data_IF_294101718678
#
_entry.id   IF_294101718678
#
_cell.length_a   1.000
_cell.length_b   1.000
_cell.length_c   1.000
_cell.angle_alpha   90.00
_cell.angle_beta   90.00
_cell.angle_gamma   90.00
#
_symmetry.space_group_name_H-M   'P 1'
#
loop_
_entity.id
_entity.type
_entity.pdbx_description
1 polymer ?
#
# COMPACT_ATOMS: atom_id res chain seq x y z
N UNK A 1 -6.81 -23.71 3.17
CA UNK A 1 -6.18 -23.98 4.26
C UNK A 1 -4.78 -23.09 4.04
N UNK A 2 -4.51 -22.08 4.37
CA UNK A 2 -3.25 -20.96 4.37
C UNK A 2 -2.46 -21.42 5.54
N UNK A 3 -2.08 -22.43 4.85
CA UNK A 3 -0.46 -22.15 6.19
C UNK A 3 0.80 -20.84 6.45
N UNK A 4 1.25 -21.31 7.94
CA UNK A 4 1.95 -19.94 8.53
C UNK A 4 2.34 -19.39 7.21
N UNK A 5 3.84 -19.99 6.49
CA UNK A 5 4.57 -19.61 5.66
C UNK A 5 4.02 -19.03 4.29
N UNK A 6 2.59 -19.66 3.84
CA UNK A 6 1.74 -19.18 2.58
C UNK A 6 1.59 -17.78 3.21
N UNK A 7 0.98 -17.35 4.10
CA UNK A 7 0.32 -16.31 5.13
C UNK A 7 1.18 -15.05 5.30
N UNK A 8 2.54 -15.80 6.18
CA UNK A 8 3.75 -14.88 6.23
C UNK A 8 4.08 -14.17 4.49
N UNK A 9 3.91 -14.97 3.28
CA UNK A 9 4.39 -14.45 2.57
C UNK A 9 3.69 -13.28 1.72
N UNK A 10 2.11 -13.74 2.21
CA UNK A 10 1.13 -12.65 1.36
C UNK A 10 1.03 -11.64 2.16
N UNK A 11 1.98 -11.48 3.77
CA UNK A 11 1.85 -10.14 4.31
C UNK A 11 3.42 -9.74 4.18
N UNK A 12 3.93 -10.09 3.69
CA UNK A 12 5.20 -9.60 3.24
C UNK A 12 5.12 -8.71 1.90
N UNK A 13 3.96 -9.33 0.76
CA UNK A 13 4.07 -9.19 0.12
C UNK A 13 2.83 -7.61 -0.29
N UNK A 14 2.17 -7.74 0.54
CA UNK A 14 1.21 -6.62 0.98
C UNK A 14 2.15 -5.62 1.58
N UNK A 15 2.92 -5.47 2.75
CA UNK A 15 3.58 -4.66 2.77
C UNK A 15 4.73 -3.53 2.02
N UNK A 16 5.08 -4.75 1.07
CA UNK A 16 5.84 -4.23 -0.04
C UNK A 16 5.11 -3.37 -0.81
N UNK A 17 3.61 -3.86 -1.42
CA UNK A 17 3.12 -3.02 -1.95
C UNK A 17 2.50 -1.70 -1.59
N UNK A 18 2.49 -1.65 -0.12
CA UNK A 18 2.13 -0.68 0.61
C UNK A 18 3.27 0.40 0.49
N UNK A 19 4.39 0.09 0.42
CA UNK A 19 5.32 0.98 0.39
C UNK A 19 5.63 1.26 -0.76
N UNK A 20 5.52 0.29 -1.42
CA UNK A 20 5.57 1.07 -3.49
C UNK A 20 4.78 1.75 -3.68
N UNK A 21 3.38 1.59 -3.08
CA UNK A 21 2.16 2.62 -3.36
C UNK A 21 2.42 3.90 -2.97
N UNK A 22 2.91 4.24 -1.62
CA UNK A 22 3.22 5.73 -1.67
C UNK A 22 3.96 5.79 -2.54
N UNK A 23 5.33 5.63 -3.06
CA UNK A 23 5.91 6.07 -3.94
C UNK A 23 5.10 6.44 -5.24
N UNK A 24 4.35 5.39 -6.16
CA UNK A 24 3.96 5.53 -7.26
C UNK A 24 2.67 6.92 -7.28
N UNK A 25 2.13 6.52 -6.15
CA UNK A 25 1.13 7.73 -5.62
C UNK A 25 1.50 9.41 -5.73
N UNK A 26 2.65 9.27 -4.68
CA UNK A 26 3.01 10.77 -4.42
C UNK A 26 3.92 11.08 -5.16
N UNK A 27 4.94 10.66 -6.25
CA UNK A 27 5.82 11.18 -7.27
C UNK A 27 5.31 10.62 -8.55
N UNK A 28 5.27 9.32 -9.09
CA UNK A 28 4.93 9.16 -10.64
C UNK A 28 3.62 9.40 -11.44
N UNK A 29 2.81 9.01 -10.24
CA UNK A 29 1.45 8.97 -10.84
C UNK A 29 1.20 10.75 -11.29
N UNK A 30 1.44 11.44 -9.58
CA UNK A 30 1.41 13.03 -9.71
C UNK A 30 1.77 13.52 -11.13
N UNK A 31 3.69 13.23 -11.02
CA UNK A 31 4.59 13.67 -11.91
C UNK A 31 3.24 13.11 -13.74
N UNK A 32 3.02 12.13 -13.96
CA UNK A 32 2.15 11.74 -14.72
C UNK A 32 0.77 12.53 -15.18
N UNK A 33 0.20 12.72 -14.73
CA UNK A 33 -0.89 13.67 -14.59
C UNK A 33 -0.31 15.23 -14.61
N UNK A 34 0.31 15.82 -14.53
CA UNK A 34 1.01 17.19 -14.97
C UNK A 34 0.62 16.74 -16.48
N UNK A 35 1.52 16.08 -17.29
CA UNK A 35 1.99 15.64 -18.65
C UNK A 35 1.02 15.29 -19.61
N UNK A 36 -0.43 15.04 -18.90
CA UNK A 36 -2.05 14.33 -19.56
C UNK A 36 -2.47 15.99 -20.35
N UNK A 37 -1.91 16.90 -20.30
CA UNK A 37 -2.95 18.04 -20.23
C UNK A 37 -4.56 18.11 -20.21
N UNK A 38 -4.94 17.22 -19.08
CA UNK A 38 -6.46 17.40 -18.85
C UNK A 38 -6.27 18.69 -17.78
N UNK A 39 -7.76 19.03 -17.71
CA UNK A 39 -8.44 20.58 -17.41
C UNK A 39 -7.71 20.49 -15.88
N UNK A 40 -7.18 21.38 -15.33
CA UNK A 40 -7.02 21.52 -13.92
C UNK A 40 -7.95 21.14 -12.92
N UNK A 41 -9.69 21.22 -13.20
CA UNK A 41 -10.24 20.46 -12.09
C UNK A 41 -9.67 18.83 -12.14
N UNK A 42 -10.05 18.34 -13.27
CA UNK A 42 -9.60 17.04 -13.23
C UNK A 42 -8.08 16.66 -12.96
N UNK A 43 -7.22 17.69 -13.23
CA UNK A 43 -5.86 17.09 -12.47
C UNK A 43 -5.85 17.73 -10.93
N UNK A 44 -6.47 18.41 -10.17
CA UNK A 44 -6.61 18.74 -8.78
C UNK A 44 -7.44 17.35 -8.39
N UNK A 45 -8.64 17.16 -8.99
CA UNK A 45 -9.27 15.69 -8.69
C UNK A 45 -9.04 14.68 -8.51
N UNK A 46 -7.71 14.45 -8.95
CA UNK A 46 -6.52 12.80 -9.68
C UNK A 46 -5.97 13.05 -8.41
N UNK A 47 -5.01 14.70 -8.65
CA UNK A 47 -4.52 14.63 -6.93
C UNK A 47 -4.84 14.46 -4.96
N UNK A 48 -5.82 14.92 -5.55
CA UNK A 48 -6.84 14.68 -4.34
C UNK A 48 -6.77 12.66 -3.80
N UNK A 49 -7.15 12.15 -4.85
CA UNK A 49 -6.95 10.91 -5.27
C UNK A 49 -5.81 9.91 -4.71
N UNK A 50 -4.93 10.49 -5.67
CA UNK A 50 -3.67 10.23 -4.70
C UNK A 50 -3.20 10.27 -3.83
N UNK A 51 -3.23 11.76 -2.91
CA UNK A 51 -3.00 11.98 -2.09
C UNK A 51 -3.72 11.30 -0.75
N UNK A 52 -5.40 10.71 -0.97
CA UNK A 52 -5.98 9.99 -0.31
C UNK A 52 -5.42 8.35 -0.23
N UNK A 53 -5.19 8.15 -1.47
CA UNK A 53 -4.45 6.22 -1.72
C UNK A 53 -2.82 6.52 -0.78
N UNK A 54 -2.19 7.56 -0.89
CA UNK A 54 -0.81 7.56 -0.18
C UNK A 54 -0.71 7.74 1.22
N UNK A 55 -1.66 8.29 1.91
CA UNK A 55 -2.58 8.62 2.87
C UNK A 55 -3.09 6.79 4.05
N UNK A 56 -3.73 6.32 2.74
CA UNK A 56 -3.75 4.76 3.06
C UNK A 56 -3.19 3.78 3.25
N UNK A 57 -2.33 3.83 2.18
CA UNK A 57 -0.86 3.31 2.53
C UNK A 57 0.09 3.22 3.33
N UNK A 58 0.83 4.39 3.67
CA UNK A 58 0.92 4.90 4.75
C UNK A 58 0.47 4.68 6.40
N UNK A 59 -0.89 4.27 6.58
CA UNK A 59 -1.56 3.53 7.40
C UNK A 59 -1.45 2.49 7.56
N UNK A 60 -1.93 1.71 6.78
CA UNK A 60 -1.50 -0.08 6.76
C UNK A 60 -0.60 -0.84 6.92
N UNK A 61 0.58 0.21 6.43
CA UNK A 61 2.52 -0.69 6.21
C UNK A 61 2.17 -0.67 7.87
N UNK A 62 2.30 0.11 8.95
CA UNK A 62 2.48 -0.86 10.59
C UNK A 62 1.87 -1.50 10.67
N UNK A 63 0.75 -1.65 10.67
CA UNK A 63 -0.78 -2.65 10.67
C UNK A 63 0.08 -3.74 10.13
N UNK A 64 0.38 -4.12 8.62
CA UNK A 64 1.08 -5.36 8.15
C UNK A 64 2.49 -5.72 8.77
N UNK A 65 3.25 -4.83 9.55
CA UNK A 65 4.22 -5.17 9.75
C UNK A 65 4.19 -5.89 11.64
N UNK A 66 3.06 -5.45 12.14
CA UNK A 66 2.60 -5.89 13.60
C UNK A 66 2.10 -7.28 13.30
N UNK A 67 0.96 -7.29 12.15
CA UNK A 67 0.83 -8.56 11.47
C UNK A 67 2.18 -9.73 11.54
N UNK A 68 2.94 -9.11 10.79
CA UNK A 68 4.02 -10.17 10.55
C UNK A 68 4.55 -10.54 11.65
N UNK A 69 5.09 -9.55 12.78
CA UNK A 69 5.64 -9.81 14.01
C UNK A 69 4.57 -11.18 14.78
N UNK A 70 3.17 -10.67 15.07
CA UNK A 70 2.34 -11.58 15.70
C UNK A 70 2.79 -13.18 14.59
N UNK A 71 2.69 -13.04 13.81
CA UNK A 71 1.96 -14.58 12.71
C UNK A 71 4.13 -15.14 13.19
N UNK A 72 4.72 -14.39 13.24
CA UNK A 72 6.18 -14.90 13.77
C UNK A 72 6.22 -15.56 14.80
N UNK A 73 6.00 -14.85 15.84
CA UNK A 73 6.21 -15.56 17.32
C UNK A 73 4.54 -16.09 17.78
N UNK A 74 3.81 -16.45 16.98
CA UNK A 74 2.76 -17.31 17.30
C UNK A 74 3.19 -18.67 16.87
N UNK A 75 2.79 -19.31 17.84
CA UNK A 75 2.83 -20.89 17.47
C UNK A 75 1.36 -21.29 16.98
N UNK A 76 0.43 -20.49 16.64
CA UNK A 76 -0.47 -21.00 16.25
C UNK A 76 -0.99 -20.92 14.63
N UNK A 77 -1.64 -22.23 14.04
CA UNK A 77 -1.68 -22.23 12.67
C UNK A 77 -2.85 -21.04 12.23
N UNK A 78 -2.67 -20.39 10.97
CA UNK A 78 -3.47 -19.84 10.76
C UNK A 78 -4.84 -20.43 9.97
N UNK A 79 -6.03 -20.45 10.53
CA UNK A 79 -6.72 -21.12 9.94
C UNK A 79 -7.69 -20.56 8.66
#
# INVERSE_FOLDING_TARGET
>A
MINKDKLLRLLKDAYYAEEEGVLIYTKHLNSAVFWTGLDKDKVKRIKEILESLAKGSIAHKPIVEEMIKYVKETDKDAF
#
